data_IF_559426584168
#
_entry.id   IF_559426584168
#
_cell.length_a   1.000
_cell.length_b   1.000
_cell.length_c   1.000
_cell.angle_alpha   90.00
_cell.angle_beta   90.00
_cell.angle_gamma   90.00
#
_symmetry.space_group_name_H-M   'P 1'
#
loop_
_entity.id
_entity.type
_entity.pdbx_description
1 polymer ?
#
# COMPACT_ATOMS: atom_id res chain seq x y z
N UNK A 1 -10.29 -17.63 -9.82
CA UNK A 1 -10.43 -16.72 -8.57
C UNK A 1 -11.30 -15.05 -9.29
N UNK A 2 -12.26 -14.61 -8.50
CA UNK A 2 -12.35 -13.22 -9.25
C UNK A 2 -11.97 -12.55 -8.77
N UNK A 3 -10.90 -11.75 -9.67
CA UNK A 3 -10.09 -10.62 -8.67
C UNK A 3 -11.02 -9.92 -7.91
N UNK A 4 -11.03 -9.78 -6.88
CA UNK A 4 -12.27 -7.99 -5.96
C UNK A 4 -11.78 -6.98 -6.35
N UNK A 5 -12.41 -6.56 -7.08
CA UNK A 5 -12.12 -5.07 -7.26
C UNK A 5 -12.37 -4.22 -6.26
N UNK A 6 -11.22 -3.47 -5.39
CA UNK A 6 -11.02 -2.69 -4.59
C UNK A 6 -11.03 -1.32 -5.23
N UNK A 7 -12.48 -0.70 -4.38
CA UNK A 7 -12.63 1.12 -4.76
C UNK A 7 -12.38 1.81 -3.60
N UNK A 8 -11.63 2.50 -4.43
CA UNK A 8 -11.05 3.39 -3.19
C UNK A 8 -11.78 4.95 -3.81
N UNK A 9 -11.58 6.13 -2.88
CA UNK A 9 -12.24 7.26 -3.16
C UNK A 9 -10.80 7.78 -3.41
N UNK A 10 -10.76 8.85 -3.99
CA UNK A 10 -9.42 9.62 -4.48
C UNK A 10 -8.40 9.88 -2.79
N UNK A 11 -9.57 10.43 -1.91
CA UNK A 11 -8.94 10.78 -0.55
C UNK A 11 -8.73 9.48 0.02
N UNK A 12 -8.98 8.55 0.44
CA UNK A 12 -8.75 7.13 0.20
C UNK A 12 -7.50 6.59 0.15
N UNK A 13 -7.08 6.98 -1.00
CA UNK A 13 -5.82 6.35 -2.13
C UNK A 13 -4.72 7.61 -1.41
N UNK A 14 -5.03 8.82 -0.99
CA UNK A 14 -4.21 9.38 -0.34
C UNK A 14 -3.69 9.21 0.67
N UNK A 15 -4.62 8.80 1.91
CA UNK A 15 -4.65 8.33 3.07
C UNK A 15 -3.71 7.07 3.11
N UNK A 16 -3.94 6.05 2.01
CA UNK A 16 -3.50 5.00 1.70
C UNK A 16 -1.59 4.64 1.56
N UNK A 17 -1.88 5.76 0.46
CA UNK A 17 0.14 6.12 0.21
C UNK A 17 0.80 7.30 1.58
N UNK A 18 -0.03 8.03 2.37
CA UNK A 18 0.27 8.45 4.04
C UNK A 18 0.79 7.16 4.71
N UNK A 19 -0.16 6.16 4.87
CA UNK A 19 -0.01 5.25 5.96
C UNK A 19 1.30 4.54 5.38
N UNK A 20 1.48 4.19 4.37
CA UNK A 20 2.41 3.13 3.30
C UNK A 20 3.37 3.97 3.77
N UNK A 21 3.92 5.19 3.31
CA UNK A 21 5.05 6.12 3.73
C UNK A 21 5.69 6.28 5.26
N UNK A 22 3.85 6.43 5.94
CA UNK A 22 4.70 6.22 7.50
C UNK A 22 5.43 4.78 7.91
N UNK A 23 4.92 3.76 7.12
CA UNK A 23 5.22 2.05 8.21
C UNK A 23 6.75 2.19 7.11
N UNK A 24 6.70 2.61 5.88
CA UNK A 24 7.99 2.75 5.55
C UNK A 24 9.33 3.04 6.09
N UNK A 25 8.80 4.63 6.82
CA UNK A 25 9.74 5.43 7.39
C UNK A 25 9.96 4.94 8.82
N UNK A 26 9.11 3.90 9.65
CA UNK A 26 9.54 3.55 10.17
C UNK A 26 10.22 2.23 9.97
N UNK A 27 9.75 1.34 9.48
CA UNK A 27 11.02 0.31 8.83
C UNK A 27 12.73 0.81 8.61
N UNK A 28 12.75 1.79 7.57
CA UNK A 28 14.00 2.70 8.02
C UNK A 28 14.72 3.18 8.92
N UNK A 29 13.97 3.26 10.02
CA UNK A 29 14.42 3.91 11.20
C UNK A 29 14.83 2.21 12.49
N UNK A 30 14.09 1.63 12.21
CA UNK A 30 13.44 0.37 13.06
C UNK A 30 15.00 -0.45 12.21
N UNK A 31 15.57 -0.59 11.13
CA UNK A 31 16.34 -0.94 10.23
C UNK A 31 17.94 -0.59 11.16
N UNK A 32 17.78 0.27 11.27
CA UNK A 32 19.47 1.16 12.16
C UNK A 32 19.33 0.34 13.93
N UNK A 33 18.41 0.25 14.07
CA UNK A 33 18.02 -0.44 15.65
C UNK A 33 18.78 -2.12 15.54
N UNK A 34 19.01 -2.20 16.95
CA UNK A 34 19.83 -3.77 17.30
C UNK A 34 18.79 -4.76 17.77
N UNK A 35 17.53 -4.36 18.30
CA UNK A 35 15.88 -5.04 17.87
C UNK A 35 15.51 -5.02 16.88
N UNK A 36 15.26 -5.81 15.79
CA UNK A 36 14.28 -5.72 14.58
C UNK A 36 13.56 -6.71 14.50
N UNK A 37 12.92 -7.25 15.60
CA UNK A 37 11.87 -7.90 15.77
C UNK A 37 10.36 -7.85 14.60
N UNK A 38 10.00 -6.76 14.74
CA UNK A 38 8.95 -5.89 14.47
C UNK A 38 9.02 -5.75 12.68
N UNK A 39 10.24 -5.47 12.77
CA UNK A 39 10.41 -4.70 11.04
C UNK A 39 9.58 -5.25 9.78
N UNK A 40 9.89 -6.73 9.63
CA UNK A 40 9.66 -7.52 8.85
C UNK A 40 7.74 -7.24 8.64
N UNK A 41 7.50 -7.09 10.08
CA UNK A 41 5.69 -7.13 9.97
C UNK A 41 4.82 -5.72 9.69
N UNK A 42 5.98 -4.88 9.77
CA UNK A 42 6.03 -3.86 9.10
C UNK A 42 5.88 -3.59 7.68
N UNK A 43 7.11 -4.51 7.48
CA UNK A 43 7.16 -4.21 5.96
C UNK A 43 6.03 -5.04 4.76
N UNK A 44 5.71 -6.14 5.57
CA UNK A 44 4.34 -6.81 5.05
C UNK A 44 2.97 -5.83 5.40
N UNK A 45 3.03 -5.51 6.18
CA UNK A 45 1.77 -4.27 6.26
C UNK A 45 1.74 -2.99 5.08
N UNK A 46 3.39 -2.69 4.59
CA UNK A 46 3.09 -1.78 4.06
C UNK A 46 2.95 -1.94 2.80
N UNK A 47 3.21 -3.53 2.36
CA UNK A 47 3.29 -4.48 1.12
C UNK A 47 1.81 -4.83 1.15
N UNK A 48 1.10 -5.04 1.82
CA UNK A 48 -0.18 -5.32 1.49
C UNK A 48 -0.83 -4.54 1.22
N UNK A 49 -1.10 -3.26 2.05
CA UNK A 49 -1.40 -1.56 1.20
C UNK A 49 -1.25 -1.17 0.03
N UNK A 50 0.42 -1.26 -0.05
CA UNK A 50 0.61 -0.94 -1.52
C UNK A 50 0.25 -1.94 -2.56
N UNK A 51 -0.22 -3.09 -2.34
CA UNK A 51 -0.86 -3.70 -3.49
C UNK A 51 -2.76 -3.45 -3.42
N UNK A 52 -3.06 -2.78 -2.63
CA UNK A 52 -4.19 -2.86 -2.53
C UNK A 52 -4.59 -1.10 -3.11
N UNK A 53 -3.78 -0.49 -2.87
CA UNK A 53 -3.67 1.05 -3.39
C UNK A 53 -3.41 0.96 -5.17
N UNK A 54 -2.02 0.17 -5.39
CA UNK A 54 -2.17 -0.19 -6.72
C UNK A 54 -3.45 -0.30 -7.62
N UNK A 55 -4.36 -1.75 -6.87
CA UNK A 55 -5.39 -2.52 -7.59
C UNK A 55 -6.36 -1.39 -7.61
N UNK A 56 -6.42 -0.69 -7.10
CA UNK A 56 -7.30 0.56 -6.80
C UNK A 56 -7.00 2.00 -8.28
N UNK A 57 -5.85 2.06 -7.97
CA UNK A 57 -5.34 3.06 -9.20
C UNK A 57 -5.60 1.98 -10.17
N UNK A 58 -5.13 1.24 -10.80
CA UNK A 58 -5.54 0.92 -11.89
C UNK A 58 -6.72 0.82 -11.77
N UNK A 59 -7.61 0.31 -11.21
CA UNK A 59 -9.13 0.59 -11.47
C UNK A 59 -9.41 2.56 -12.29
N UNK A 60 -8.71 2.96 -11.55
CA UNK A 60 -9.34 4.70 -12.47
C UNK A 60 -8.15 4.87 -13.05
N UNK A 61 -6.88 4.22 -13.49
CA UNK A 61 -6.26 4.81 -14.46
C UNK A 61 -6.43 3.39 -15.96
N UNK A 62 -7.61 2.82 -15.49
CA UNK A 62 -7.75 2.05 -16.84
C UNK A 62 -8.62 2.43 -18.01
N UNK A 63 -7.82 2.85 -19.25
CA UNK A 63 -8.01 3.40 -20.61
C UNK A 63 -9.83 3.76 -20.65
N UNK A 64 -10.45 4.61 -20.72
CA UNK A 64 -12.04 4.70 -21.81
C UNK A 64 -11.95 3.98 -22.72
N UNK A 65 -11.50 2.89 -23.12
CA UNK A 65 -11.30 2.05 -24.23
C UNK A 65 -11.34 0.51 -24.58
N UNK A 66 -10.69 -0.48 -23.42
CA UNK A 66 -10.47 -1.52 -23.57
C UNK A 66 -12.19 -2.47 -23.13
N UNK A 67 -13.22 -2.20 -23.38
CA UNK A 67 -14.50 -2.56 -23.55
C UNK A 67 -15.51 -2.81 -24.93
#
# INVERSE_FOLDING_TARGET
MRERKIKMTRQQMQDEAGIIQTLLSAALYMHSEPNREDLFVIIEKAQDRAYRLNIALDDVNAPEGMA
#
